data_IF_019768132365
#
_entry.id   IF_019768132365
#
_cell.length_a   1.000
_cell.length_b   1.000
_cell.length_c   1.000
_cell.angle_alpha   90.00
_cell.angle_beta   90.00
_cell.angle_gamma   90.00
#
_symmetry.space_group_name_H-M   'P 1'
#
loop_
_entity.id
_entity.type
_entity.pdbx_description
1 polymer ?
#
# COMPACT_ATOMS: atom_id res chain seq x y z
N UNK A 1 -7.01 -6.21 44.34
CA UNK A 1 -5.93 -5.87 43.37
C UNK A 1 -5.81 -5.57 42.33
N UNK A 2 -5.97 -4.08 42.13
CA UNK A 2 -6.35 -4.07 40.60
C UNK A 2 -5.15 -3.93 39.90
N UNK A 3 -4.69 -4.53 39.00
CA UNK A 3 -3.42 -4.67 38.10
C UNK A 3 -3.62 -3.48 37.53
N UNK A 4 -2.95 -2.55 37.54
CA UNK A 4 -2.53 -1.62 37.03
C UNK A 4 -0.97 -1.50 36.12
N UNK A 5 -1.69 -3.01 34.94
CA UNK A 5 -0.59 -2.89 33.68
C UNK A 5 -0.42 -2.10 32.49
N UNK A 6 -1.74 -0.87 32.92
CA UNK A 6 -1.51 0.79 32.31
C UNK A 6 0.02 1.52 31.95
N UNK A 7 0.68 1.33 31.29
CA UNK A 7 2.34 2.24 30.87
C UNK A 7 1.60 3.16 31.31
N UNK A 8 2.51 4.54 32.22
CA UNK A 8 2.16 6.11 31.91
C UNK A 8 2.14 6.47 30.86
N UNK A 9 1.56 7.40 30.33
CA UNK A 9 1.73 7.99 28.92
C UNK A 9 3.12 9.10 29.26
N UNK A 10 4.17 9.28 28.32
CA UNK A 10 5.61 9.91 28.45
C UNK A 10 5.24 11.12 26.88
N UNK A 11 6.02 11.76 26.80
CA UNK A 11 6.87 12.25 25.35
C UNK A 11 7.19 11.02 24.97
N UNK A 12 7.26 10.44 23.49
CA UNK A 12 8.01 10.01 22.55
C UNK A 12 8.81 10.76 21.35
N UNK A 13 10.29 10.37 21.56
CA UNK A 13 10.63 10.58 19.76
C UNK A 13 9.82 10.37 19.17
N UNK A 14 9.98 11.19 18.12
CA UNK A 14 9.70 10.97 16.48
C UNK A 14 10.79 10.26 16.14
N UNK A 15 9.96 9.18 14.89
CA UNK A 15 10.45 8.41 14.16
C UNK A 15 12.38 9.07 13.32
N UNK A 16 12.00 10.15 12.96
CA UNK A 16 12.90 11.18 12.19
C UNK A 16 13.89 11.05 12.44
N UNK A 17 13.81 11.16 14.58
CA UNK A 17 14.48 11.75 15.28
C UNK A 17 15.63 10.92 15.06
N UNK A 18 14.85 9.45 15.17
CA UNK A 18 16.30 8.22 15.50
C UNK A 18 16.74 8.31 13.93
N UNK A 19 16.18 8.46 12.56
CA UNK A 19 16.65 8.52 12.00
C UNK A 19 17.38 9.21 11.52
N UNK A 20 17.68 10.69 11.82
CA UNK A 20 18.62 11.71 12.16
C UNK A 20 19.98 11.23 12.87
N UNK A 21 19.24 10.87 14.11
CA UNK A 21 20.41 10.35 14.94
C UNK A 21 21.41 9.07 14.47
N UNK A 22 20.74 8.46 13.22
CA UNK A 22 21.91 7.41 12.47
C UNK A 22 22.20 7.88 11.20
N UNK A 23 21.76 8.90 10.94
CA UNK A 23 22.57 9.22 9.43
C UNK A 23 21.75 8.78 8.26
N UNK A 24 20.43 8.59 8.92
CA UNK A 24 19.62 7.93 7.72
C UNK A 24 18.85 9.34 6.97
N UNK A 25 19.18 9.58 5.82
CA UNK A 25 18.52 11.13 5.65
C UNK A 25 17.09 10.89 4.62
N UNK A 26 16.34 10.17 4.35
CA UNK A 26 15.15 9.36 4.20
C UNK A 26 14.38 8.61 4.68
N UNK A 27 13.20 8.86 4.17
CA UNK A 27 11.99 7.23 4.41
C UNK A 27 11.07 7.68 3.38
N UNK A 28 10.18 6.78 3.26
CA UNK A 28 8.76 6.86 2.36
C UNK A 28 7.81 6.89 3.32
N UNK A 29 6.53 7.51 3.32
CA UNK A 29 5.29 7.61 3.19
C UNK A 29 4.20 7.26 2.69
N UNK A 30 2.76 6.84 2.89
CA UNK A 30 1.66 6.43 2.43
C UNK A 30 0.97 8.41 1.83
N UNK A 31 0.33 8.70 0.67
CA UNK A 31 -0.28 10.01 0.19
C UNK A 31 -0.99 10.47 1.48
N UNK A 32 -1.66 9.88 2.42
CA UNK A 32 -2.59 10.18 3.22
C UNK A 32 -1.92 10.95 4.39
N UNK A 33 -0.66 10.40 4.71
CA UNK A 33 0.50 11.19 5.56
C UNK A 33 0.66 12.19 5.41
N UNK A 34 1.06 12.51 3.89
CA UNK A 34 1.15 14.08 3.33
C UNK A 34 0.02 15.03 3.01
N UNK A 35 -0.83 14.70 2.53
CA UNK A 35 -2.12 15.17 2.03
C UNK A 35 -3.09 15.08 3.10
N UNK A 36 -3.43 14.49 4.28
CA UNK A 36 -4.38 14.09 4.95
C UNK A 36 -5.56 13.57 4.38
N UNK A 37 -7.15 13.51 4.90
CA UNK A 37 -8.09 13.09 3.81
C UNK A 37 -7.96 11.37 4.56
N UNK A 38 -8.52 10.46 3.40
CA UNK A 38 -8.92 8.72 3.62
C UNK A 38 -7.71 8.49 3.08
N UNK A 39 -6.79 7.32 4.06
CA UNK A 39 -5.56 6.71 3.19
C UNK A 39 -6.50 5.86 2.08
N UNK A 40 -5.77 5.78 1.41
CA UNK A 40 -5.94 4.98 -0.04
C UNK A 40 -5.87 3.36 0.47
N UNK A 41 -6.63 3.03 1.14
CA UNK A 41 -6.23 1.19 1.66
C UNK A 41 -6.45 0.59 0.67
N UNK A 42 -5.80 0.35 -0.52
CA UNK A 42 -6.85 -1.14 -1.51
C UNK A 42 -6.64 -2.23 -0.91
N UNK A 43 -6.37 -2.34 -0.16
CA UNK A 43 -6.29 -3.99 0.89
C UNK A 43 -7.46 -3.75 2.17
N UNK A 44 -8.03 -2.44 2.36
CA UNK A 44 -9.17 -2.77 3.16
C UNK A 44 -11.01 -3.75 2.32
N UNK A 45 -10.88 -3.18 1.09
CA UNK A 45 -12.04 -3.25 0.45
C UNK A 45 -12.31 -5.06 0.08
N UNK A 46 -10.42 -5.58 0.41
CA UNK A 46 -10.57 -7.14 -0.23
C UNK A 46 -10.46 -8.00 1.02
N UNK A 47 -10.22 -8.07 2.25
CA UNK A 47 -10.01 -8.76 3.27
C UNK A 47 -11.01 -8.25 4.72
N UNK A 48 -11.99 -9.08 4.93
CA UNK A 48 -13.27 -8.75 5.42
C UNK A 48 -12.90 -8.82 6.87
N UNK A 49 -11.69 -9.26 7.25
CA UNK A 49 -10.86 -9.51 8.82
C UNK A 49 -10.10 -7.67 9.04
N UNK A 50 -9.60 -7.10 7.93
CA UNK A 50 -9.37 -5.55 7.99
C UNK A 50 -10.24 -4.89 7.91
N UNK A 51 -11.45 -4.87 7.71
CA UNK A 51 -12.62 -4.46 8.12
C UNK A 51 -13.30 -4.49 9.25
N UNK A 52 -12.71 -5.43 10.16
CA UNK A 52 -13.58 -5.44 11.43
C UNK A 52 -12.33 -5.33 12.15
N UNK A 53 -11.19 -5.30 11.64
CA UNK A 53 -10.24 -4.54 12.81
C UNK A 53 -10.40 -3.25 12.41
N UNK A 54 -10.39 -2.23 11.10
CA UNK A 54 -11.06 -1.00 11.04
C UNK A 54 -12.08 -0.48 11.75
N UNK A 55 -13.30 -1.24 11.66
CA UNK A 55 -14.51 -0.99 12.60
C UNK A 55 -14.40 -0.36 13.99
N UNK A 56 -12.82 -0.91 14.68
CA UNK A 56 -12.64 -0.45 15.47
C UNK A 56 -11.98 0.47 16.05
N UNK A 57 -11.14 0.83 15.03
CA UNK A 57 -10.24 2.27 14.75
C UNK A 57 -11.43 3.29 14.59
N UNK A 58 -12.11 3.26 13.78
CA UNK A 58 -12.66 4.12 12.66
C UNK A 58 -13.42 5.34 13.23
N UNK A 59 -13.69 4.68 15.32
CA UNK A 59 -14.33 5.49 16.05
C UNK A 59 -13.56 6.62 16.84
N UNK A 60 -12.23 6.69 16.02
CA UNK A 60 -11.44 7.51 16.98
C UNK A 60 -10.34 8.05 15.56
N UNK A 61 -10.70 7.82 14.20
CA UNK A 61 -10.12 7.91 13.62
C UNK A 61 -11.12 9.63 12.16
N UNK A 62 -10.61 10.11 13.12
CA UNK A 62 -11.04 11.76 11.88
C UNK A 62 -10.10 12.08 10.99
N UNK A 63 -9.89 11.79 10.12
CA UNK A 63 -9.29 12.20 9.02
C UNK A 63 -8.98 13.75 9.14
N UNK A 64 -7.70 14.31 8.64
CA UNK A 64 -7.07 15.23 8.31
C UNK A 64 -7.73 15.66 7.56
N UNK A 65 -8.32 17.24 7.20
CA UNK A 65 -8.66 18.00 6.10
C UNK A 65 -7.25 17.75 4.91
N UNK A 66 -7.97 17.13 3.80
CA UNK A 66 -6.88 17.21 2.98
C UNK A 66 -6.70 18.85 1.97
N UNK A 67 -5.04 18.94 2.61
CA UNK A 67 -3.64 19.90 2.05
C UNK A 67 -3.74 19.75 0.74
N UNK A 68 -4.52 20.55 -0.15
CA UNK A 68 -4.40 20.76 -1.19
C UNK A 68 -3.09 20.92 -2.59
N UNK A 69 -2.23 21.84 -1.60
CA UNK A 69 -1.19 22.74 -1.92
C UNK A 69 0.02 21.50 -2.26
N UNK A 70 -0.61 20.18 -1.04
CA UNK A 70 0.96 19.59 -1.19
C UNK A 70 0.64 18.44 -2.35
N UNK A 71 1.98 17.78 -2.99
CA UNK A 71 2.03 16.93 -3.67
C UNK A 71 2.98 15.77 -3.68
N UNK A 72 2.63 14.07 -3.88
CA UNK A 72 3.40 13.11 -3.97
C UNK A 72 4.94 13.81 -4.72
N UNK A 73 4.58 14.23 -5.67
CA UNK A 73 5.88 14.52 -6.89
C UNK A 73 6.84 15.21 -5.88
N UNK A 74 7.19 16.16 -4.87
CA UNK A 74 7.95 17.08 -4.36
C UNK A 74 8.09 16.12 -3.41
N UNK A 75 9.77 17.01 -2.46
CA UNK A 75 10.36 16.39 -1.11
C UNK A 75 10.08 17.78 0.01
N UNK A 76 9.56 16.79 0.48
CA UNK A 76 9.26 17.31 2.02
C UNK A 76 10.19 16.90 3.14
N UNK A 77 10.63 18.52 4.02
CA UNK A 77 11.53 17.76 5.09
C UNK A 77 11.03 17.60 6.70
N UNK A 78 10.98 17.00 7.27
CA UNK A 78 10.25 16.76 8.17
C UNK A 78 11.95 16.42 9.77
N UNK A 79 11.48 17.07 10.30
CA UNK A 79 12.37 17.22 11.52
C UNK A 79 12.09 17.98 12.97
N UNK A 80 12.83 17.86 14.24
CA UNK A 80 12.76 18.36 15.85
C UNK A 80 13.52 19.88 15.31
N UNK A 81 13.55 20.42 15.69
CA UNK A 81 14.60 21.93 15.93
C UNK A 81 15.56 21.06 16.67
N UNK A 82 16.89 21.87 16.59
CA UNK A 82 18.20 21.56 16.59
C UNK A 82 18.69 20.20 16.29
N UNK A 83 17.94 19.42 15.08
CA UNK A 83 18.62 17.80 14.56
C UNK A 83 18.28 18.52 13.13
N UNK A 84 18.76 17.69 12.19
CA UNK A 84 19.29 17.56 10.62
C UNK A 84 17.72 17.06 10.37
N UNK A 85 17.02 17.89 9.72
CA UNK A 85 15.84 17.57 9.24
C UNK A 85 16.28 16.03 8.29
N UNK A 86 15.00 15.19 8.49
CA UNK A 86 15.00 14.06 7.35
C UNK A 86 14.08 14.37 5.80
N UNK A 87 14.29 13.75 4.98
CA UNK A 87 13.66 14.13 3.81
C UNK A 87 12.53 12.76 3.74
N UNK A 88 11.37 13.02 3.31
CA UNK A 88 10.13 12.36 2.89
C UNK A 88 9.74 11.89 1.47
N UNK A 89 9.87 10.91 0.89
CA UNK A 89 9.06 10.75 -0.59
C UNK A 89 7.30 10.04 -0.12
N UNK A 90 6.62 10.18 -1.07
CA UNK A 90 5.69 9.90 -0.81
C UNK A 90 4.99 9.39 -2.27
N UNK A 91 4.26 8.30 -1.29
CA UNK A 91 3.87 7.51 -2.81
C UNK A 91 3.00 8.19 -3.83
N UNK A 92 2.98 7.95 -4.79
CA UNK A 92 2.19 8.86 -5.53
C UNK A 92 0.96 7.51 -6.11
N UNK A 93 -0.70 8.20 -5.67
CA UNK A 93 -1.59 7.18 -6.11
C UNK A 93 -1.86 7.13 -7.14
N UNK A 94 -1.46 7.83 -8.52
CA UNK A 94 -1.44 7.38 -10.01
C UNK A 94 -0.93 6.41 -10.33
N UNK A 95 0.40 6.02 -10.08
CA UNK A 95 0.97 5.14 -9.98
C UNK A 95 0.89 4.78 -9.94
N UNK A 96 0.82 3.62 -8.85
CA UNK A 96 -0.23 2.99 -7.70
C UNK A 96 -0.70 2.68 -7.98
N UNK A 97 -2.12 3.01 -8.27
CA UNK A 97 -3.46 2.22 -8.86
C UNK A 97 -3.00 2.21 -10.64
N UNK A 98 -2.57 2.53 -11.17
CA UNK A 98 -1.88 2.31 -12.30
C UNK A 98 -1.47 1.09 -12.80
N UNK A 99 -0.72 0.17 -11.79
CA UNK A 99 -0.07 -0.96 -12.10
C UNK A 99 -0.71 -2.04 -10.86
N UNK A 100 -1.70 -1.66 -9.45
CA UNK A 100 -1.99 -2.45 -8.79
C UNK A 100 -3.55 -2.17 -8.71
N UNK A 101 -4.28 -1.99 -9.41
CA UNK A 101 -5.80 -1.64 -9.69
C UNK A 101 -6.00 -2.67 -9.74
N UNK A 102 -6.81 -3.55 -9.23
CA UNK A 102 -7.71 -4.90 -9.57
C UNK A 102 -8.50 -5.11 -10.58
N UNK A 103 -8.67 -3.65 -10.87
CA UNK A 103 -9.99 -3.39 -12.28
C UNK A 103 -9.10 -3.24 -13.75
N UNK A 104 -7.95 -2.49 -13.53
CA UNK A 104 -7.66 -2.16 -14.49
C UNK A 104 -5.77 -2.12 -14.38
N UNK A 105 -5.53 -2.53 -13.75
CA UNK A 105 -4.08 -2.95 -13.42
C UNK A 105 -3.39 -3.38 -14.35
N UNK A 106 -1.97 -3.56 -14.82
CA UNK A 106 -1.13 -3.85 -15.73
C UNK A 106 -1.47 -5.13 -15.40
N UNK A 107 -1.15 -6.40 -14.31
CA UNK A 107 -1.54 -7.60 -13.45
C UNK A 107 -2.14 -8.13 -14.59
N UNK A 108 -3.90 -7.29 -14.57
CA UNK A 108 -5.01 -8.01 -15.46
C UNK A 108 -4.91 -8.20 -16.28
N UNK A 109 -4.08 -7.89 -17.36
CA UNK A 109 -4.24 -8.27 -18.69
C UNK A 109 -4.23 -9.99 -18.99
N UNK A 110 -5.31 -9.71 -19.78
CA UNK A 110 -5.50 -11.04 -20.15
C UNK A 110 -4.28 -12.02 -20.89
N UNK A 111 -3.30 -11.30 -21.22
CA UNK A 111 -2.43 -12.20 -21.83
C UNK A 111 -1.21 -13.06 -20.80
N UNK A 112 -1.02 -12.37 -20.07
CA UNK A 112 -0.33 -12.44 -18.67
C UNK A 112 -0.44 -13.66 -18.28
N UNK A 113 0.28 -14.32 -17.23
CA UNK A 113 0.50 -15.74 -16.65
C UNK A 113 -0.47 -15.68 -15.60
N UNK A 114 -1.75 -16.27 -15.49
CA UNK A 114 -2.29 -16.22 -14.33
C UNK A 114 -2.04 -17.30 -13.29
N UNK A 115 -1.79 -16.24 -11.82
CA UNK A 115 -1.13 -17.10 -10.81
C UNK A 115 -1.98 -17.81 -9.90
N UNK A 116 -3.29 -18.00 -10.23
CA UNK A 116 -4.44 -19.01 -9.22
C UNK A 116 -4.95 -20.61 -9.93
N UNK A 117 -4.45 -20.22 -11.54
CA UNK A 117 -4.74 -21.91 -11.96
C UNK A 117 -3.50 -22.52 -12.06
N UNK A 118 -4.01 -23.95 -11.15
CA UNK A 118 -2.43 -24.56 -11.12
C UNK A 118 -2.48 -26.15 -11.66
N UNK A 119 -1.83 -26.63 -12.27
CA UNK A 119 -1.74 -27.80 -12.84
C UNK A 119 -1.07 -29.02 -11.77
N UNK A 120 -2.07 -30.06 -11.75
CA UNK A 120 -2.08 -30.85 -10.39
C UNK A 120 -1.12 -32.38 -11.63
N UNK A 121 -0.20 -32.95 -10.85
CA UNK A 121 1.01 -32.88 -9.28
C UNK A 121 1.38 -31.49 -9.37
N UNK A 122 2.40 -31.11 -10.43
CA UNK A 122 3.28 -30.01 -10.11
C UNK A 122 3.43 -28.68 -9.93
N UNK A 123 2.07 -28.71 -9.63
CA UNK A 123 1.70 -26.72 -9.70
C UNK A 123 2.04 -25.80 -10.49
N UNK A 124 2.64 -26.19 -11.24
CA UNK A 124 2.77 -25.61 -13.07
C UNK A 124 1.94 -24.64 -13.22
N UNK A 125 1.83 -23.47 -14.09
CA UNK A 125 0.84 -22.78 -14.49
C UNK A 125 1.20 -22.47 -15.92
N UNK A 126 -0.09 -22.87 -16.76
CA UNK A 126 -0.31 -22.58 -18.15
C UNK A 126 -1.06 -22.21 -18.63
N UNK A 127 -1.73 -21.65 -17.65
CA UNK A 127 -3.06 -20.73 -18.23
C UNK A 127 -2.76 -19.17 -18.42
N UNK A 128 -3.38 -18.29 -19.20
CA UNK A 128 -3.24 -16.55 -18.96
C UNK A 128 -4.68 -16.52 -18.32
N UNK A 129 -4.25 -14.81 -17.89
CA UNK A 129 -5.23 -14.17 -17.10
C UNK A 129 -6.45 -14.47 -17.28
N UNK A 130 -6.71 -14.13 -18.95
CA UNK A 130 -7.82 -14.31 -20.03
C UNK A 130 -8.79 -12.85 -19.90
N UNK A 131 -8.88 -13.06 -18.62
CA UNK A 131 -9.83 -11.30 -17.83
C UNK A 131 -9.71 -11.68 -16.65
N UNK A 132 -9.73 -10.31 -15.44
CA UNK A 132 -9.62 -10.02 -14.56
C UNK A 132 -10.65 -10.57 -13.79
N UNK A 133 -11.98 -11.09 -14.30
CA UNK A 133 -13.45 -11.68 -13.66
C UNK A 133 -13.55 -13.16 -14.44
N UNK A 134 -12.48 -13.64 -15.08
CA UNK A 134 -12.84 -14.97 -15.61
C UNK A 134 -12.73 -15.80 -14.40
N UNK A 135 -13.41 -16.48 -14.26
CA UNK A 135 -13.05 -18.24 -13.28
C UNK A 135 -11.71 -19.07 -13.63
N UNK A 136 -11.45 -19.50 -12.97
CA UNK A 136 -10.58 -20.48 -13.48
C UNK A 136 -10.66 -21.81 -14.58
N UNK A 137 -12.15 -22.30 -14.50
CA UNK A 137 -12.58 -23.09 -15.90
C UNK A 137 -12.61 -22.65 -17.24
N UNK A 138 -12.59 -21.14 -17.47
CA UNK A 138 -12.74 -20.06 -18.53
C UNK A 138 -11.28 -19.63 -19.06
N UNK A 139 -10.02 -20.00 -17.94
CA UNK A 139 -8.91 -19.40 -18.49
C UNK A 139 -8.75 -20.01 -19.54
N UNK A 140 -7.84 -19.08 -20.40
CA UNK A 140 -7.38 -19.95 -21.68
C UNK A 140 -5.51 -20.28 -21.54
N UNK A 141 -5.51 -20.87 -22.84
CA UNK A 141 -3.78 -21.67 -22.75
C UNK A 141 -2.53 -20.12 -22.60
N UNK A 142 -1.72 -20.20 -21.67
CA UNK A 142 -0.61 -19.06 -21.68
C UNK A 142 0.25 -19.22 -23.32
N UNK A 143 1.13 -18.15 -23.39
CA UNK A 143 1.80 -18.24 -24.71
C UNK A 143 2.48 -17.24 -24.51
N UNK A 144 4.05 -17.10 -24.19
CA UNK A 144 4.90 -15.91 -23.65
C UNK A 144 5.01 -15.32 -24.59
N UNK A 145 4.77 -15.51 -26.10
CA UNK A 145 5.31 -14.33 -27.31
C UNK A 145 3.79 -13.20 -27.14
N UNK A 146 2.62 -13.56 -26.54
CA UNK A 146 1.87 -12.81 -26.27
C UNK A 146 1.56 -11.60 -24.99
N UNK A 147 2.00 -11.94 -23.82
CA UNK A 147 2.59 -11.16 -22.93
C UNK A 147 3.75 -10.37 -22.87
N UNK A 148 4.89 -10.66 -23.99
CA UNK A 148 5.86 -9.91 -24.16
C UNK A 148 5.20 -9.04 -25.03
N UNK A 149 4.11 -8.56 -25.69
CA UNK A 149 3.74 -7.46 -26.55
C UNK A 149 3.04 -6.55 -25.52
N UNK A 150 3.23 -7.03 -24.49
CA UNK A 150 2.30 -5.77 -23.63
C UNK A 150 3.17 -5.04 -22.78
#
# INVERSE_FOLDING_TARGET
>A
METSLGKKSYLRKGIEEFLSENGIDYFIIDSALLKGGKAIGVYMDRFQALKTLWGQFEKEYSPREEEIDKTPREVYLVGTEGKKPVAIFTRDPDTGLQVWSGEWGYPGDGNYLDFHKKHFPGGHRYWKVTSAKSDLADKWEYYPEDAQKR
#
